data_IF_310034081518
#
_entry.id   IF_310034081518
#
_cell.length_a   1.000
_cell.length_b   1.000
_cell.length_c   1.000
_cell.angle_alpha   90.00
_cell.angle_beta   90.00
_cell.angle_gamma   90.00
#
_symmetry.space_group_name_H-M   'P 1'
#
loop_
_entity.id
_entity.type
_entity.pdbx_description
1 polymer ?
#
# COMPACT_ATOMS: atom_id res chain seq x y z
N UNK A 1 -0.79 -21.48 13.98
CA UNK A 1 -0.32 -19.75 13.68
C UNK A 1 0.74 -20.29 12.49
N UNK A 2 1.85 -20.77 12.75
CA UNK A 2 3.06 -21.35 11.52
C UNK A 2 2.07 -20.92 9.94
N UNK A 3 1.05 -22.26 10.62
CA UNK A 3 0.68 -22.28 9.37
C UNK A 3 -0.45 -21.53 8.35
N UNK A 4 -0.82 -19.70 9.41
CA UNK A 4 -1.46 -18.82 9.03
C UNK A 4 -0.41 -18.19 8.37
N UNK A 5 0.89 -17.99 8.82
CA UNK A 5 1.94 -17.31 8.22
C UNK A 5 2.61 -17.55 6.81
N UNK A 6 2.67 -18.90 6.56
CA UNK A 6 2.81 -19.58 5.74
C UNK A 6 1.96 -19.83 4.31
N UNK A 7 0.39 -19.24 4.67
CA UNK A 7 -0.85 -19.28 3.93
C UNK A 7 0.29 -17.75 3.56
N UNK A 8 -0.02 -17.79 1.46
CA UNK A 8 0.07 -16.56 0.60
C UNK A 8 -1.53 -16.06 0.58
N UNK A 9 -2.64 -16.21 0.73
CA UNK A 9 -3.91 -15.81 0.50
C UNK A 9 -3.91 -15.23 1.77
N UNK A 10 -3.75 -15.08 3.01
CA UNK A 10 -4.12 -14.53 4.35
C UNK A 10 -2.96 -13.51 4.26
N UNK A 11 -2.01 -13.40 4.39
CA UNK A 11 -0.87 -12.46 3.71
C UNK A 11 -0.99 -11.59 2.53
N UNK A 12 -1.81 -12.21 1.10
CA UNK A 12 -2.22 -11.15 0.08
C UNK A 12 -3.44 -10.33 0.61
N UNK A 13 -4.61 -10.92 1.58
CA UNK A 13 -5.87 -10.69 1.98
C UNK A 13 -5.27 -9.42 2.96
N UNK A 14 -4.53 -9.20 3.64
CA UNK A 14 -3.80 -8.41 4.39
C UNK A 14 -3.13 -7.06 3.37
N UNK A 15 -2.19 -7.68 2.94
CA UNK A 15 -1.78 -6.70 1.30
C UNK A 15 -2.95 -6.27 1.10
N UNK A 16 -3.78 -6.22 0.73
CA UNK A 16 -4.77 -5.10 -0.01
C UNK A 16 -5.53 -4.18 0.74
N UNK A 17 -5.93 -5.15 1.92
CA UNK A 17 -6.45 -3.85 3.12
C UNK A 17 -5.55 -3.04 2.90
N UNK A 18 -4.15 -3.38 3.55
CA UNK A 18 -2.81 -2.27 4.06
C UNK A 18 -2.87 -1.08 2.67
N UNK A 19 -2.99 -1.52 1.62
CA UNK A 19 -2.95 -1.23 0.03
C UNK A 19 -4.35 0.37 0.29
N UNK A 20 -5.29 -0.23 0.77
CA UNK A 20 -6.41 0.33 0.91
C UNK A 20 -6.62 1.83 1.88
N UNK A 21 -5.85 1.24 3.49
CA UNK A 21 -5.69 1.94 4.33
C UNK A 21 -4.30 2.91 4.19
N UNK A 22 -3.70 2.71 3.34
CA UNK A 22 -2.14 3.57 2.86
C UNK A 22 -2.74 4.60 2.05
N UNK A 23 -3.82 4.26 1.21
CA UNK A 23 -4.18 5.44 0.46
C UNK A 23 -4.88 6.17 0.87
N UNK A 24 -5.66 5.38 2.15
CA UNK A 24 -6.88 6.60 2.97
C UNK A 24 -5.83 7.36 3.91
N UNK A 25 -4.97 6.66 4.01
CA UNK A 25 -3.96 7.83 5.04
C UNK A 25 -3.21 8.97 4.44
N UNK A 26 -2.87 8.63 3.34
CA UNK A 26 -2.15 9.44 2.33
C UNK A 26 -2.63 10.80 1.75
N UNK A 27 -3.97 10.25 1.64
CA UNK A 27 -5.23 11.59 1.10
C UNK A 27 -5.36 12.37 2.29
N UNK A 28 -5.99 11.89 3.25
CA UNK A 28 -6.02 12.45 4.61
C UNK A 28 -4.84 13.34 5.06
N UNK A 29 -3.39 12.77 5.19
CA UNK A 29 -2.65 13.53 5.65
C UNK A 29 -2.55 15.20 4.46
N UNK A 30 -2.64 14.68 2.91
CA UNK A 30 -2.54 15.63 2.29
C UNK A 30 -3.71 16.66 2.18
N UNK A 31 -4.79 16.35 2.50
CA UNK A 31 -6.03 17.37 2.94
C UNK A 31 -5.73 18.08 4.06
N UNK A 32 -4.63 17.53 4.88
CA UNK A 32 -4.41 18.33 5.76
C UNK A 32 -3.81 19.61 5.93
N UNK A 33 -2.81 19.62 4.54
CA UNK A 33 -2.23 20.36 4.28
C UNK A 33 -0.42 19.73 4.26
N UNK A 34 -0.90 18.62 4.59
CA UNK A 34 0.67 17.92 4.25
C UNK A 34 1.23 17.67 2.80
N UNK A 35 2.64 17.66 2.55
CA UNK A 35 3.18 17.51 1.71
C UNK A 35 3.52 15.19 1.20
N UNK A 36 3.55 15.38 0.07
CA UNK A 36 3.75 14.02 -0.29
C UNK A 36 5.07 13.52 -0.12
N UNK A 37 5.73 12.79 0.72
CA UNK A 37 7.11 12.74 1.42
C UNK A 37 7.51 11.79 0.02
N UNK A 38 6.81 11.05 -0.46
CA UNK A 38 7.49 10.06 -1.41
C UNK A 38 7.36 10.69 -2.96
N UNK A 39 8.39 10.94 -3.29
CA UNK A 39 8.85 11.35 -4.55
C UNK A 39 8.28 10.09 -6.11
N UNK A 40 7.68 8.96 -5.78
CA UNK A 40 7.11 8.51 -6.70
C UNK A 40 5.34 8.58 -6.76
N UNK A 41 5.12 8.72 -5.71
CA UNK A 41 3.52 8.89 -5.33
C UNK A 41 3.36 10.51 -6.05
N UNK A 42 4.22 11.48 -5.12
CA UNK A 42 4.04 12.69 -5.58
C UNK A 42 4.65 13.25 -7.41
N UNK A 43 5.07 12.44 -8.05
CA UNK A 43 5.27 12.21 -9.57
C UNK A 43 3.94 11.70 -10.42
N UNK A 44 3.09 10.27 -9.73
CA UNK A 44 2.16 10.03 -10.14
C UNK A 44 1.14 10.46 -10.02
N UNK A 45 0.60 11.63 -8.52
CA UNK A 45 -0.19 12.90 -8.56
C UNK A 45 -0.17 13.96 -9.95
N UNK A 46 0.66 14.44 -10.17
CA UNK A 46 1.72 15.59 -11.02
C UNK A 46 1.18 14.30 -12.57
N UNK A 47 1.11 13.81 -12.61
CA UNK A 47 1.16 12.90 -13.81
C UNK A 47 -0.41 12.76 -14.40
N UNK A 48 -1.19 12.20 -13.27
CA UNK A 48 -2.77 11.59 -13.31
C UNK A 48 -3.41 12.16 -12.59
N UNK A 49 -2.64 13.62 -12.09
CA UNK A 49 -4.13 14.27 -11.18
C UNK A 49 -4.34 13.52 -10.18
N UNK A 50 -5.33 14.30 -9.59
CA UNK A 50 -5.75 14.19 -8.06
C UNK A 50 -6.93 12.78 -7.26
N UNK A 51 -7.03 11.89 -8.28
CA UNK A 51 -7.39 10.83 -8.13
C UNK A 51 -6.82 9.81 -9.05
N UNK A 52 -6.48 9.92 -10.30
CA UNK A 52 -5.69 8.91 -11.42
C UNK A 52 -4.65 8.49 -11.10
N UNK A 53 -4.00 8.75 -9.97
CA UNK A 53 -2.58 8.38 -9.12
C UNK A 53 -3.16 7.14 -8.28
N UNK A 54 -4.61 7.34 -7.35
CA UNK A 54 -4.85 5.97 -7.01
C UNK A 54 -5.63 4.85 -8.02
N UNK A 55 -5.68 4.82 -9.18
CA UNK A 55 -6.01 4.04 -9.85
C UNK A 55 -4.50 3.21 -10.15
N UNK A 56 -3.70 3.99 -10.35
CA UNK A 56 -2.68 3.76 -11.50
C UNK A 56 -1.68 2.87 -10.31
N UNK A 57 -1.95 3.44 -9.00
CA UNK A 57 -0.93 2.95 -7.61
C UNK A 57 -1.65 0.90 -7.33
N UNK A 58 -3.26 1.52 -7.38
CA UNK A 58 -4.13 0.39 -6.93
C UNK A 58 -4.07 -1.02 -8.02
N UNK A 59 -3.58 -0.42 -9.50
CA UNK A 59 -3.61 -1.34 -10.37
C UNK A 59 -2.61 -2.01 -10.81
N UNK A 60 -0.86 -1.24 -9.99
CA UNK A 60 0.09 -2.03 -9.64
C UNK A 60 0.31 -3.02 -9.17
N UNK A 61 -0.33 -2.38 -7.71
CA UNK A 61 0.01 -2.91 -6.11
C UNK A 61 -1.02 -4.05 -6.56
N UNK A 62 -2.23 -4.36 -7.14
CA UNK A 62 -3.30 -5.47 -7.46
C UNK A 62 -2.09 -6.73 -8.26
N UNK A 63 -1.65 -6.03 -9.23
CA UNK A 63 -0.60 -6.74 -10.36
C UNK A 63 0.40 -7.76 -9.31
N UNK A 64 1.24 -6.76 -8.56
CA UNK A 64 2.21 -7.10 -8.32
C UNK A 64 2.01 -8.30 -6.59
N UNK A 65 0.47 -7.84 -5.90
CA UNK A 65 -0.13 -9.06 -4.80
C UNK A 65 -0.23 -10.72 -5.72
N UNK A 66 -0.83 -10.29 -7.02
CA UNK A 66 -1.73 -11.38 -7.65
C UNK A 66 0.10 -12.13 -8.08
N UNK A 67 0.56 -12.02 -8.80
CA UNK A 67 2.23 -12.39 -9.03
C UNK A 67 2.97 -12.92 -7.95
N UNK A 68 2.93 -12.12 -6.43
CA UNK A 68 3.45 -12.91 -5.52
C UNK A 68 2.29 -14.03 -4.67
N UNK A 69 1.02 -13.87 -4.92
CA UNK A 69 0.38 -14.99 -4.82
C UNK A 69 0.58 -16.80 -5.48
N UNK A 70 0.52 -16.15 -6.64
CA UNK A 70 0.79 -17.25 -7.89
C UNK A 70 2.02 -17.64 -7.75
N UNK A 71 3.54 -16.92 -7.39
CA UNK A 71 4.57 -17.80 -7.56
C UNK A 71 4.88 -17.90 -5.50
N UNK A 72 3.47 -17.82 -4.86
CA UNK A 72 3.60 -18.75 -3.50
C UNK A 72 4.94 -17.58 -2.52
N UNK A 73 5.02 -16.36 -3.24
CA UNK A 73 6.43 -15.85 -2.80
C UNK A 73 5.73 -15.21 -1.11
N UNK A 74 5.49 -16.03 -0.29
CA UNK A 74 4.66 -15.63 0.93
C UNK A 74 5.71 -14.75 1.85
N UNK A 75 6.71 -14.94 1.96
CA UNK A 75 7.74 -14.25 2.82
C UNK A 75 7.85 -12.49 2.37
N UNK A 76 7.81 -12.32 1.06
CA UNK A 76 7.80 -11.60 -0.14
C UNK A 76 6.53 -10.08 0.36
N UNK A 77 5.36 -11.14 0.56
CA UNK A 77 3.90 -10.30 0.87
C UNK A 77 3.67 -10.12 2.22
N UNK A 78 4.57 -11.00 2.83
CA UNK A 78 4.84 -10.20 4.41
C UNK A 78 5.47 -8.85 4.60
N UNK A 79 6.54 -9.27 3.70
CA UNK A 79 7.58 -7.89 3.72
C UNK A 79 6.75 -6.66 3.29
N UNK A 80 6.22 -6.88 2.26
CA UNK A 80 5.26 -5.21 1.89
C UNK A 80 4.37 -5.07 2.76
N UNK A 81 3.58 -6.27 3.67
CA UNK A 81 2.57 -6.10 4.12
C UNK A 81 3.25 -5.22 5.48
N UNK A 82 4.81 -5.46 5.95
CA UNK A 82 5.17 -4.74 7.01
C UNK A 82 5.33 -3.05 6.33
N UNK A 83 6.26 -3.17 5.12
CA UNK A 83 6.21 -1.66 4.63
C UNK A 83 4.88 -1.05 4.37
N UNK A 84 4.07 -1.47 4.28
CA UNK A 84 2.44 -0.67 4.10
C UNK A 84 2.40 -0.19 5.25
N UNK A 85 1.97 -1.19 6.60
CA UNK A 85 1.64 -0.92 7.95
C UNK A 85 2.23 0.07 8.43
N UNK A 86 4.11 -0.12 7.99
CA UNK A 86 4.54 1.20 8.45
C UNK A 86 4.35 2.29 7.73
N UNK A 87 4.04 2.51 6.77
CA UNK A 87 3.21 3.60 5.91
C UNK A 87 2.41 4.15 6.28
N UNK A 88 1.82 3.39 6.64
CA UNK A 88 0.22 3.50 7.44
C UNK A 88 0.80 4.63 8.72
N UNK A 89 1.49 4.11 9.30
CA UNK A 89 1.28 4.01 11.02
C UNK A 89 1.94 5.47 10.60
N UNK A 90 3.24 5.67 9.95
CA UNK A 90 4.25 7.25 9.39
C UNK A 90 2.59 8.40 9.76
N UNK A 91 1.76 7.96 8.21
CA UNK A 91 0.83 8.92 7.68
C UNK A 91 -0.02 9.38 8.42
N UNK A 92 -0.17 8.83 9.77
CA UNK A 92 -1.57 8.56 10.71
C UNK A 92 -1.03 9.33 11.67
N UNK A 93 0.72 9.33 12.13
CA UNK A 93 1.49 10.52 12.65
C UNK A 93 1.28 11.86 12.44
N UNK A 94 1.81 11.84 10.99
CA UNK A 94 2.21 12.87 10.55
C UNK A 94 0.70 13.98 10.36
N UNK A 95 0.12 13.36 10.09
CA UNK A 95 -1.37 13.58 9.80
C UNK A 95 -2.02 13.74 11.23
N UNK A 96 -1.86 13.30 12.29
CA UNK A 96 -2.50 13.67 12.83
C UNK A 96 -3.02 15.10 13.38
#
# INVERSE_FOLDING_TARGET
MIAVIKDPTIAFVIYLLLQVADTFTTIKALARGGREANPVVAFMMRRFGKHGWVVVKGAVGLAAGVILLETGAVLMLWLLCAAYFWVVINNSRVGA
#
